data_IF_642966269243
#
_entry.id   IF_642966269243
#
_cell.length_a   1.000
_cell.length_b   1.000
_cell.length_c   1.000
_cell.angle_alpha   90.00
_cell.angle_beta   90.00
_cell.angle_gamma   90.00
#
_symmetry.space_group_name_H-M   'P 1'
#
loop_
_entity.id
_entity.type
_entity.pdbx_description
1 polymer ?
#
# COMPACT_ATOMS: atom_id res chain seq x y z
N UNK A 1 10.74 3.43 16.41
CA UNK A 1 10.14 3.50 14.86
C UNK A 1 11.02 2.73 14.37
N UNK A 2 10.33 1.23 13.98
CA UNK A 2 11.37 0.56 12.81
C UNK A 2 11.48 1.06 11.76
N UNK A 3 12.76 0.94 11.37
CA UNK A 3 13.42 1.44 10.29
C UNK A 3 12.58 1.26 8.94
N UNK A 4 12.17 0.59 8.94
CA UNK A 4 11.81 0.04 7.55
C UNK A 4 9.76 0.48 7.30
N UNK A 5 9.36 1.45 8.34
CA UNK A 5 7.68 1.73 8.28
C UNK A 5 7.93 3.42 8.24
N UNK A 6 8.04 3.94 6.88
CA UNK A 6 8.10 5.20 7.08
C UNK A 6 6.65 6.10 7.84
N UNK A 7 6.23 6.74 8.34
CA UNK A 7 5.42 7.48 8.42
C UNK A 7 4.83 8.77 7.20
N UNK A 8 3.98 8.59 6.98
CA UNK A 8 3.03 9.18 5.70
C UNK A 8 1.99 10.54 6.86
N UNK A 9 2.60 11.53 6.65
CA UNK A 9 1.60 12.93 6.44
C UNK A 9 1.77 13.66 5.37
N UNK A 10 0.42 14.45 5.65
CA UNK A 10 0.55 15.85 4.91
C UNK A 10 1.44 16.40 4.50
N UNK A 11 2.51 16.79 5.01
CA UNK A 11 3.68 17.32 4.69
C UNK A 11 4.64 17.05 3.92
N UNK A 12 4.80 15.20 4.79
CA UNK A 12 5.95 14.88 3.39
C UNK A 12 5.03 14.24 2.22
N UNK A 13 3.60 14.10 1.95
CA UNK A 13 3.50 13.11 1.01
C UNK A 13 3.99 13.13 -0.15
N UNK A 14 4.30 14.38 -0.83
CA UNK A 14 4.80 14.34 -1.88
C UNK A 14 6.16 13.48 -2.13
N UNK A 15 6.60 13.78 -1.27
CA UNK A 15 8.24 13.36 -0.78
C UNK A 15 7.95 11.81 -0.50
N UNK A 16 7.23 11.38 0.31
CA UNK A 16 6.48 9.61 0.33
C UNK A 16 6.25 9.23 -0.67
N UNK A 17 5.23 9.28 -1.30
CA UNK A 17 4.17 8.87 -2.11
C UNK A 17 4.21 9.60 -3.38
N UNK A 18 3.76 10.54 -3.72
CA UNK A 18 4.46 11.00 -5.01
C UNK A 18 5.73 10.74 -6.00
N UNK A 19 6.86 11.29 -5.10
CA UNK A 19 8.14 10.82 -6.03
C UNK A 19 8.83 9.84 -5.56
N UNK A 20 8.14 8.28 -5.02
CA UNK A 20 8.31 7.31 -4.51
C UNK A 20 8.69 6.36 -6.05
N UNK A 21 9.32 6.18 -6.41
CA UNK A 21 9.46 5.48 -7.79
C UNK A 21 9.34 3.93 -7.68
N UNK A 22 9.63 3.21 -6.31
CA UNK A 22 9.53 1.98 -5.91
C UNK A 22 8.13 1.98 -6.23
N UNK A 23 7.45 0.33 -5.69
CA UNK A 23 5.63 0.33 -5.32
C UNK A 23 5.63 1.15 -3.80
N UNK A 24 4.75 1.49 -3.35
CA UNK A 24 4.93 1.82 -1.88
C UNK A 24 3.19 1.53 -1.29
N UNK A 25 3.13 0.03 -0.41
CA UNK A 25 2.52 -0.12 0.56
C UNK A 25 1.80 1.03 1.28
N UNK A 26 0.78 1.51 1.29
CA UNK A 26 0.23 2.59 2.57
C UNK A 26 -1.04 1.88 2.95
N UNK A 27 -0.51 1.77 4.38
CA UNK A 27 -1.49 1.32 5.14
C UNK A 27 -2.19 2.87 6.17
N UNK A 28 -3.45 2.49 6.18
CA UNK A 28 -4.38 3.35 6.69
C UNK A 28 -5.61 2.39 7.79
N UNK A 29 -4.72 2.71 9.50
CA UNK A 29 -5.19 1.92 10.27
C UNK A 29 -5.56 3.10 11.31
N UNK A 30 -6.59 3.35 11.89
CA UNK A 30 -7.48 3.33 13.23
C UNK A 30 -6.90 2.95 14.33
N UNK A 31 -6.44 4.08 15.37
CA UNK A 31 -6.01 2.92 16.98
C UNK A 31 -7.00 2.56 17.35
N UNK A 32 -7.59 1.10 17.04
CA UNK A 32 -8.60 0.73 17.86
C UNK A 32 -8.12 -0.97 17.97
N UNK A 33 -8.63 -1.77 18.49
CA UNK A 33 -8.37 -3.18 19.43
C UNK A 33 -8.06 -4.05 17.94
N UNK A 34 -8.67 -3.48 16.89
CA UNK A 34 -7.65 -4.54 15.39
C UNK A 34 -6.18 -3.95 15.34
N UNK A 35 -5.85 -2.97 15.51
CA UNK A 35 -4.71 -2.09 15.58
C UNK A 35 -3.52 -3.21 15.29
N UNK A 36 -3.09 -3.68 16.76
CA UNK A 36 -2.32 -4.34 17.26
C UNK A 36 -1.81 -5.71 15.77
N UNK A 37 -3.01 -6.02 15.51
CA UNK A 37 -2.94 -7.51 14.53
C UNK A 37 -2.63 -7.18 13.13
N UNK A 38 -3.09 -6.02 12.65
CA UNK A 38 -2.65 -5.60 11.58
C UNK A 38 -1.53 -4.94 10.94
N UNK A 39 -1.05 -4.35 12.31
CA UNK A 39 0.51 -3.37 12.12
C UNK A 39 1.52 -5.13 12.23
N UNK A 40 1.08 -6.04 13.35
CA UNK A 40 2.20 -7.00 13.15
C UNK A 40 2.35 -7.69 11.58
N UNK A 41 1.06 -8.10 10.95
CA UNK A 41 1.25 -8.32 9.51
C UNK A 41 1.78 -7.56 8.56
N UNK A 42 1.83 -6.16 8.18
CA UNK A 42 2.36 -5.17 7.64
C UNK A 42 4.06 -5.28 8.24
N UNK A 43 4.47 -5.37 9.40
CA UNK A 43 5.57 -5.43 9.78
C UNK A 43 6.17 -6.76 9.22
N UNK A 44 5.51 -7.99 9.35
CA UNK A 44 6.15 -9.15 8.61
C UNK A 44 6.16 -8.81 7.02
N UNK A 45 5.48 -7.88 6.12
CA UNK A 45 5.42 -7.33 4.74
C UNK A 45 6.67 -7.02 4.80
N UNK A 46 6.94 -5.51 5.80
CA UNK A 46 8.00 -4.33 5.24
C UNK A 46 9.19 -5.14 5.38
N UNK A 47 9.27 -6.30 6.18
CA UNK A 47 10.81 -7.24 6.17
C UNK A 47 11.22 -8.07 5.17
N UNK A 48 10.01 -8.46 5.07
CA UNK A 48 10.02 -9.27 3.74
C UNK A 48 10.19 -8.30 2.34
N UNK A 49 9.48 -7.47 2.12
CA UNK A 49 10.02 -6.94 0.95
C UNK A 49 10.69 -5.24 1.05
N UNK A 50 11.91 -5.24 2.17
CA UNK A 50 12.38 -3.93 2.19
C UNK A 50 13.04 -3.26 0.87
N UNK A 51 13.74 -4.39 -0.11
CA UNK A 51 14.56 -4.15 -0.70
C UNK A 51 13.94 -3.83 -1.58
N UNK A 52 12.34 -4.39 -2.48
CA UNK A 52 11.90 -4.04 -3.46
C UNK A 52 10.32 -3.34 -3.31
N UNK A 53 9.76 -3.13 -2.55
CA UNK A 53 8.65 -1.96 -2.14
C UNK A 53 9.23 -1.29 -0.81
N UNK A 54 8.67 -0.41 -0.82
CA UNK A 54 8.48 0.54 0.03
C UNK A 54 6.92 0.45 1.17
N UNK A 55 7.42 0.80 2.55
CA UNK A 55 5.99 0.58 3.36
C UNK A 55 5.97 1.70 4.29
N UNK A 56 4.46 2.52 4.54
CA UNK A 56 4.16 3.64 4.87
C UNK A 56 2.88 2.92 5.54
N UNK A 57 3.24 4.23 6.99
CA UNK A 57 1.96 4.12 8.01
C UNK A 57 1.42 5.38 7.96
N UNK A 58 0.19 5.99 7.57
CA UNK A 58 -0.96 7.04 8.11
C UNK A 58 -0.11 7.28 9.46
N UNK A 59 0.39 8.98 9.39
CA UNK A 59 0.01 9.22 10.74
C UNK A 59 -0.96 9.24 11.68
N UNK A 60 -1.63 9.14 12.90
CA UNK A 60 -2.71 9.33 13.62
C UNK A 60 -3.11 10.77 13.75
N UNK A 61 -2.40 11.33 13.88
CA UNK A 61 -2.91 12.79 14.25
C UNK A 61 -3.11 13.05 12.70
N UNK A 62 -2.70 12.43 11.84
CA UNK A 62 -3.53 12.79 10.04
C UNK A 62 -4.55 12.05 9.49
N UNK A 63 -4.43 11.25 10.03
CA UNK A 63 -5.20 10.00 9.42
C UNK A 63 -6.44 10.23 8.65
N UNK A 64 -7.43 11.42 9.01
CA UNK A 64 -8.65 11.82 8.98
C UNK A 64 -8.27 12.71 7.67
N UNK A 65 -7.24 13.55 7.17
CA UNK A 65 -6.61 14.60 6.24
C UNK A 65 -6.17 13.50 5.16
N UNK A 66 -5.79 12.56 5.77
CA UNK A 66 -5.01 11.75 4.45
C UNK A 66 -5.94 10.61 4.15
N UNK A 67 -6.68 10.34 4.92
CA UNK A 67 -8.37 9.09 4.68
C UNK A 67 -9.01 10.12 2.91
N UNK A 68 -9.00 11.32 3.40
CA UNK A 68 -9.78 11.75 2.50
C UNK A 68 -9.13 12.00 1.38
N UNK A 69 -8.11 12.40 1.27
CA UNK A 69 -7.08 13.25 -0.01
C UNK A 69 -7.27 11.29 -0.94
N UNK A 70 -6.73 10.19 -0.31
CA UNK A 70 -6.82 9.01 -0.86
C UNK A 70 -8.01 8.27 -0.84
N UNK A 71 -9.26 8.63 -0.44
CA UNK A 71 -10.71 8.73 -0.74
C UNK A 71 -10.62 6.95 -0.40
N UNK A 72 -10.13 6.83 1.24
CA UNK A 72 -10.54 5.72 1.72
C UNK A 72 -11.65 5.90 2.87
N UNK A 73 -12.51 5.43 2.81
CA UNK A 73 -13.80 5.14 3.25
C UNK A 73 -13.77 4.53 4.89
N UNK A 74 -13.11 3.45 5.04
CA UNK A 74 -12.99 2.62 5.90
C UNK A 74 -11.59 2.29 6.42
N UNK A 75 -11.12 1.79 7.81
CA UNK A 75 -10.15 0.92 8.32
C UNK A 75 -10.02 -0.35 8.85
N UNK A 76 -9.10 -0.93 8.86
CA UNK A 76 -7.94 -0.99 7.40
C UNK A 76 -8.00 -0.81 6.51
N UNK A 77 -7.63 -0.31 5.80
CA UNK A 77 -7.70 -0.14 4.44
C UNK A 77 -5.77 -0.11 3.65
N UNK A 78 -5.45 -1.12 2.90
CA UNK A 78 -4.41 -1.27 2.37
C UNK A 78 -4.11 -0.94 0.86
N UNK A 79 -3.43 0.29 0.68
CA UNK A 79 -3.28 0.64 -0.70
C UNK A 79 -1.80 0.40 -1.67
N UNK A 80 -2.08 0.15 -2.81
CA UNK A 80 -0.51 -0.23 -3.44
C UNK A 80 -0.15 1.07 -4.57
N UNK A 81 0.73 1.79 -4.42
CA UNK A 81 1.02 2.71 -4.87
C UNK A 81 2.25 2.58 -5.77
N UNK A 82 2.06 3.24 -7.48
CA UNK A 82 3.50 2.81 -7.77
C UNK A 82 3.16 4.00 -8.64
N UNK A 83 4.46 5.51 -9.01
CA UNK A 83 4.97 6.65 -9.87
C UNK A 83 3.45 7.63 -9.08
N UNK A 84 3.45 7.18 -7.64
CA UNK A 84 2.41 8.38 -7.12
C UNK A 84 0.86 8.55 -7.75
N UNK A 85 0.57 6.90 -8.47
CA UNK A 85 -0.72 6.37 -8.31
C UNK A 85 -0.92 5.40 -7.77
N UNK A 86 -2.42 5.11 -7.36
CA UNK A 86 -2.87 4.12 -7.14
C UNK A 86 -3.39 2.93 -8.11
N UNK A 87 -2.56 1.92 -7.60
CA UNK A 87 -2.46 0.65 -8.58
C UNK A 87 -3.60 -0.96 -7.76
N UNK A 88 -3.49 -1.07 -6.52
CA UNK A 88 -4.39 -1.64 -6.17
C UNK A 88 -4.82 -1.34 -4.76
N UNK A 89 -5.68 -1.96 -4.49
CA UNK A 89 -6.50 -1.55 -3.03
C UNK A 89 -7.21 -3.02 -2.29
N UNK A 90 -6.76 -3.02 -0.47
CA UNK A 90 -7.63 -3.93 -0.04
C UNK A 90 -8.43 -3.36 1.03
N UNK A 91 -9.46 -3.59 1.25
CA UNK A 91 -10.44 -2.77 2.07
C UNK A 91 -10.66 -3.94 3.28
N UNK A 92 -10.30 -3.74 4.33
CA UNK A 92 -10.82 -4.34 5.89
C UNK A 92 -9.70 -5.38 5.96
N UNK A 93 -10.00 -6.07 6.89
CA UNK A 93 -8.58 -6.63 7.85
C UNK A 93 -8.32 -7.74 6.63
N UNK A 94 -7.16 -8.43 6.85
CA UNK A 94 -6.32 -8.77 5.63
C UNK A 94 -4.95 -9.52 6.56
N UNK A 95 -4.65 -10.68 5.87
CA UNK A 95 -3.78 -11.85 6.47
C UNK A 95 -2.58 -11.20 5.17
N UNK A 96 -1.36 -11.58 5.98
CA UNK A 96 0.04 -11.55 4.93
C UNK A 96 0.40 -12.54 3.80
N UNK A 97 -0.72 -13.27 3.43
CA UNK A 97 -0.98 -14.09 2.38
C UNK A 97 -1.47 -12.94 1.15
N UNK A 98 -2.67 -12.61 1.87
CA UNK A 98 -3.69 -11.39 0.49
C UNK A 98 -2.65 -10.54 0.46
N UNK A 99 -1.65 -10.39 1.01
CA UNK A 99 -0.70 -8.40 0.90
C UNK A 99 0.41 -8.96 0.34
N UNK A 100 0.67 -10.22 0.38
CA UNK A 100 2.00 -10.79 -0.62
C UNK A 100 1.37 -11.00 -2.08
N UNK A 101 0.23 -11.82 -1.77
CA UNK A 101 -0.35 -11.70 -3.41
C UNK A 101 -0.47 -10.33 -4.24
N UNK A 102 -0.87 -9.50 -3.37
CA UNK A 102 -1.41 -8.00 -3.79
C UNK A 102 -0.06 -7.45 -4.16
N UNK A 103 1.21 -7.59 -4.06
CA UNK A 103 2.45 -7.29 -4.15
C UNK A 103 3.03 -7.53 -5.27
N UNK A 104 3.07 -9.12 -5.00
CA UNK A 104 3.76 -10.04 -6.11
C UNK A 104 3.11 -10.03 -7.74
N UNK A 105 1.40 -9.74 -7.46
CA UNK A 105 0.87 -9.73 -8.90
C UNK A 105 1.58 -8.05 -9.77
N UNK A 106 1.87 -7.59 -8.86
CA UNK A 106 2.43 -6.27 -9.75
C UNK A 106 3.54 -5.76 -9.41
N UNK A 107 4.70 -6.85 -8.86
CA UNK A 107 6.51 -6.73 -8.68
C UNK A 107 6.77 -7.83 -10.21
N UNK A 108 6.18 -8.57 -10.79
CA UNK A 108 6.10 -9.90 -11.57
C UNK A 108 5.42 -8.73 -13.36
N UNK A 109 5.53 -7.50 -13.15
CA UNK A 109 5.50 -6.53 -14.76
C UNK A 109 6.58 -5.23 -14.50
N UNK A 110 7.72 -5.61 -15.01
CA UNK A 110 8.08 -5.02 -15.86
C UNK A 110 7.22 -4.70 -17.16
N UNK A 111 7.96 -3.37 -17.93
CA UNK A 111 6.92 -3.06 -18.48
C UNK A 111 7.39 -3.95 -20.09
N UNK A 112 6.54 -4.54 -20.40
CA UNK A 112 6.59 -5.81 -21.91
C UNK A 112 5.07 -5.40 -22.70
N UNK A 113 5.31 -4.48 -23.30
CA UNK A 113 4.40 -4.21 -24.51
C UNK A 113 4.08 -5.81 -24.98
N UNK A 114 2.20 -4.97 -25.43
CA UNK A 114 1.75 -5.92 -26.35
C UNK A 114 0.92 -7.10 -25.46
N UNK A 115 -0.50 -6.92 -25.52
CA UNK A 115 -1.19 -7.97 -26.30
C UNK A 115 -2.73 -7.67 -26.20
N UNK A 116 -2.53 -7.58 -28.01
CA UNK A 116 -3.96 -7.47 -28.98
C UNK A 116 -4.23 -8.54 -28.79
N UNK A 117 -5.96 -8.52 -29.12
CA UNK A 117 -6.54 -9.76 -28.86
C UNK A 117 -7.43 -10.39 -28.13
N UNK A 118 -8.51 -9.54 -27.90
CA UNK A 118 -10.19 -10.67 -27.47
C UNK A 118 -9.93 -10.97 -28.56
N UNK A 119 -10.32 -12.62 -29.23
CA UNK A 119 -10.79 -13.20 -29.77
C UNK A 119 -12.48 -13.47 -29.15
N UNK A 120 -13.32 -12.45 -29.81
CA UNK A 120 -15.03 -13.29 -29.57
C UNK A 120 -15.35 -14.22 -30.13
N UNK A 121 -14.65 -15.54 -29.69
CA UNK A 121 -15.95 -16.51 -29.74
C UNK A 121 -17.03 -16.77 -29.04
N UNK A 122 -18.21 -16.72 -29.75
CA UNK A 122 -19.09 -17.32 -30.50
C UNK A 122 -20.37 -16.72 -30.28
#
# INVERSE_FOLDING_TARGET
>A
MESWICSIRPDNFAQEVIWETKPLLIICLAQDDGFSRQLAVLREIAEKYEKVIKVGLLAQDSVEICKKKLKIIGTPTFLLMKEGREIDRILGVTDKEALTHLIERHLSRSPSKNEKGKPIHE
#
